data_IF_790297991586
#
_entry.id   IF_790297991586
#
_cell.length_a   1.000
_cell.length_b   1.000
_cell.length_c   1.000
_cell.angle_alpha   90.00
_cell.angle_beta   90.00
_cell.angle_gamma   90.00
#
_symmetry.space_group_name_H-M   'P 1'
#
loop_
_entity.id
_entity.type
_entity.pdbx_description
1 polymer ?
#
# COMPACT_ATOMS: atom_id res chain seq x y z
N UNK A 1 20.72 23.09 16.65
CA UNK A 1 20.07 22.70 15.61
C UNK A 1 19.27 23.72 15.56
N UNK A 2 19.23 24.07 13.94
CA UNK A 2 18.59 25.15 13.60
C UNK A 2 16.68 24.67 12.89
N UNK A 3 16.47 25.60 13.00
CA UNK A 3 14.76 25.28 12.54
C UNK A 3 14.33 24.55 10.85
N UNK A 4 15.43 23.98 10.30
CA UNK A 4 15.38 23.55 8.89
C UNK A 4 15.80 22.21 9.42
N UNK A 5 16.68 21.88 10.36
CA UNK A 5 17.18 20.28 10.79
C UNK A 5 15.90 19.78 11.18
N UNK A 6 14.90 20.60 12.36
CA UNK A 6 13.78 19.81 12.96
C UNK A 6 12.53 19.50 11.98
N UNK A 7 12.08 20.36 11.26
CA UNK A 7 11.50 20.25 9.75
C UNK A 7 11.37 19.24 9.04
N UNK A 8 12.79 19.02 9.14
CA UNK A 8 14.08 17.58 7.70
C UNK A 8 13.53 16.18 8.62
N UNK A 9 13.97 16.38 9.67
CA UNK A 9 13.61 15.01 10.47
C UNK A 9 11.94 14.36 10.90
N UNK A 10 11.32 16.12 11.05
CA UNK A 10 10.05 15.21 11.31
C UNK A 10 9.57 14.49 9.79
N UNK A 11 9.71 14.93 8.43
CA UNK A 11 9.23 14.85 7.32
C UNK A 11 9.96 13.21 7.29
N UNK A 12 10.84 13.34 7.34
CA UNK A 12 11.79 11.53 7.22
C UNK A 12 10.85 10.73 7.79
N UNK A 13 10.56 11.21 9.55
CA UNK A 13 9.99 9.83 10.46
C UNK A 13 8.44 10.31 10.00
N UNK A 14 7.82 11.35 8.83
CA UNK A 14 6.58 10.93 8.43
C UNK A 14 6.46 10.20 6.78
N UNK A 15 7.76 9.70 6.52
CA UNK A 15 7.62 9.02 4.91
C UNK A 15 7.97 7.30 5.67
N UNK A 16 8.59 7.24 6.76
CA UNK A 16 9.40 6.24 7.52
C UNK A 16 8.41 5.07 7.24
N UNK A 17 7.01 5.19 7.44
CA UNK A 17 6.24 3.98 7.11
C UNK A 17 5.24 3.62 5.82
N UNK A 18 5.29 4.85 5.18
CA UNK A 18 5.19 4.29 3.76
C UNK A 18 6.32 3.65 3.29
N UNK A 19 7.78 4.20 2.95
CA UNK A 19 9.13 3.70 3.03
C UNK A 19 8.48 2.30 3.19
N UNK A 20 8.38 1.71 4.74
CA UNK A 20 8.70 0.52 4.89
C UNK A 20 7.57 -0.37 4.32
N UNK A 21 5.98 -0.01 4.65
CA UNK A 21 5.32 -0.51 3.32
C UNK A 21 5.40 -1.11 1.90
N UNK A 22 6.13 0.19 0.82
CA UNK A 22 6.82 -0.16 -0.84
C UNK A 22 7.36 -1.15 -0.32
N UNK A 23 8.98 -0.79 0.27
CA UNK A 23 9.75 -2.00 0.48
C UNK A 23 9.52 -3.26 0.67
N UNK A 24 8.52 -3.55 2.08
CA UNK A 24 8.19 -4.26 2.06
C UNK A 24 7.65 -5.45 1.17
N UNK A 25 6.27 -4.62 0.17
CA UNK A 25 5.79 -5.21 -0.65
C UNK A 25 6.45 -5.61 -2.12
N UNK A 26 7.32 -4.57 -2.50
CA UNK A 26 8.33 -5.07 -3.28
C UNK A 26 9.00 -6.30 -3.41
N UNK A 27 9.49 -6.13 -2.16
CA UNK A 27 9.93 -7.98 -1.55
C UNK A 27 8.92 -8.73 -1.69
N UNK A 28 7.70 -8.24 -1.42
CA UNK A 28 6.43 -9.71 -1.17
C UNK A 28 6.42 -10.12 -2.51
N UNK A 29 6.49 -8.93 -3.74
CA UNK A 29 5.93 -9.41 -5.12
C UNK A 29 7.20 -10.21 -5.54
N UNK A 30 8.61 -9.85 -5.23
CA UNK A 30 9.54 -10.38 -5.96
C UNK A 30 9.80 -11.86 -5.12
N UNK A 31 9.09 -12.43 -4.24
CA UNK A 31 9.22 -13.47 -3.87
C UNK A 31 7.52 -14.35 -3.92
N UNK A 32 6.87 -13.63 -4.53
CA UNK A 32 5.33 -14.02 -5.01
C UNK A 32 5.17 -14.70 -6.75
N UNK A 33 6.91 -13.83 -7.57
CA UNK A 33 6.82 -13.95 -9.05
C UNK A 33 7.65 -15.37 -8.97
N UNK A 34 8.50 -15.68 -7.89
CA UNK A 34 9.01 -17.11 -8.55
C UNK A 34 8.25 -18.30 -7.35
N UNK A 35 7.85 -18.39 -6.55
CA UNK A 35 6.67 -19.43 -6.06
C UNK A 35 5.24 -18.41 -5.88
N UNK A 36 4.45 -18.43 -6.43
CA UNK A 36 3.47 -17.74 -6.12
C UNK A 36 2.22 -19.00 -5.41
N UNK A 37 2.63 -20.12 -4.88
CA UNK A 37 1.78 -21.18 -4.10
C UNK A 37 2.51 -21.24 -2.63
N UNK A 38 3.21 -20.78 -2.58
CA UNK A 38 4.04 -20.91 -0.86
C UNK A 38 4.06 -19.40 -0.39
N UNK A 39 3.96 -18.56 -1.10
CA UNK A 39 3.91 -17.21 -0.53
C UNK A 39 2.68 -17.07 0.07
N UNK A 40 1.31 -17.47 -0.13
CA UNK A 40 0.14 -17.23 0.87
C UNK A 40 0.38 -17.11 1.89
N UNK A 41 1.29 -17.56 2.65
CA UNK A 41 1.98 -16.92 4.20
C UNK A 41 2.19 -16.05 4.82
N UNK A 42 2.82 -15.61 3.64
CA UNK A 42 3.52 -14.25 3.91
C UNK A 42 3.10 -13.25 3.45
N UNK A 43 1.84 -13.27 2.65
CA UNK A 43 0.82 -12.65 2.96
C UNK A 43 -0.42 -12.09 3.80
N UNK A 44 -0.76 -13.17 3.92
CA UNK A 44 -1.43 -13.07 5.21
C UNK A 44 -0.85 -12.62 6.73
N UNK A 45 0.54 -13.30 6.82
CA UNK A 45 1.63 -12.18 7.79
C UNK A 45 1.65 -10.45 7.67
N UNK A 46 1.49 -9.96 5.71
CA UNK A 46 2.01 -8.59 5.53
C UNK A 46 0.58 -8.28 5.92
N UNK A 47 -1.24 -8.68 6.11
CA UNK A 47 -2.22 -8.02 6.44
C UNK A 47 -2.08 -7.72 7.57
N UNK A 48 -1.74 -8.02 9.02
CA UNK A 48 -1.83 -7.28 10.08
C UNK A 48 -1.21 -6.13 10.21
N UNK A 49 0.25 -6.25 9.63
CA UNK A 49 1.53 -5.29 9.50
C UNK A 49 0.95 -4.25 8.57
N UNK A 50 0.49 -4.73 7.18
CA UNK A 50 -0.01 -3.61 7.24
C UNK A 50 -1.12 -2.61 7.63
N UNK A 51 -1.93 -3.40 8.44
CA UNK A 51 -3.08 -2.76 9.53
C UNK A 51 -2.02 -1.53 10.17
N UNK A 52 -1.18 -2.05 10.85
CA UNK A 52 -0.45 -1.22 12.22
C UNK A 52 -0.11 0.03 11.23
N UNK A 53 0.79 -0.57 9.86
CA UNK A 53 1.14 0.74 9.34
C UNK A 53 0.37 1.92 8.91
N UNK A 54 -0.85 1.57 8.19
CA UNK A 54 -1.73 2.36 7.95
C UNK A 54 -2.31 2.82 9.39
N UNK A 55 -2.66 2.49 10.34
CA UNK A 55 -2.83 2.84 11.68
C UNK A 55 -2.17 4.20 12.15
N UNK A 56 -1.09 3.81 12.28
CA UNK A 56 0.61 5.04 11.98
C UNK A 56 0.70 5.80 11.23
N UNK A 57 0.29 5.80 10.65
CA UNK A 57 -0.03 6.58 9.30
C UNK A 57 -0.66 8.01 8.97
N UNK A 58 -1.69 7.61 9.51
CA UNK A 58 -2.84 8.35 10.01
C UNK A 58 -3.22 9.33 10.83
N UNK A 59 -2.66 8.33 12.03
CA UNK A 59 -2.66 9.00 13.81
C UNK A 59 -2.53 10.37 14.13
N UNK A 60 -0.94 11.21 13.08
CA UNK A 60 -0.49 12.22 12.78
C UNK A 60 -1.52 13.89 12.17
N UNK A 61 -1.97 12.79 11.09
CA UNK A 61 -3.05 13.75 10.02
C UNK A 61 -4.08 14.03 10.78
N UNK A 62 -5.21 13.20 11.59
CA UNK A 62 -5.76 13.29 12.65
C UNK A 62 -6.22 14.36 13.16
N UNK A 63 -4.81 13.98 14.14
CA UNK A 63 -4.52 14.72 15.35
C UNK A 63 -4.78 16.40 15.23
N UNK A 64 -3.83 16.60 13.65
CA UNK A 64 -3.79 17.98 13.02
C UNK A 64 -5.21 18.74 12.53
N UNK A 65 -5.78 17.85 12.35
CA UNK A 65 -7.49 18.11 11.47
C UNK A 65 -8.37 18.35 13.02
N UNK A 66 -7.99 17.81 14.29
CA UNK A 66 -8.75 18.10 15.44
C UNK A 66 -10.03 17.00 15.42
N UNK A 67 -9.62 16.34 14.67
CA UNK A 67 -10.85 15.06 14.83
C UNK A 67 -10.58 14.38 15.65
N UNK A 68 -11.36 13.69 16.43
CA UNK A 68 -11.56 13.21 17.33
C UNK A 68 -10.75 11.66 17.26
N UNK A 69 -9.76 11.30 17.77
CA UNK A 69 -8.93 10.21 18.02
C UNK A 69 -9.60 8.75 17.92
N UNK A 70 -10.35 8.77 18.83
CA UNK A 70 -10.69 7.81 19.28
C UNK A 70 -11.64 7.18 18.01
N UNK A 71 -12.55 7.78 17.47
CA UNK A 71 -13.15 7.55 16.34
C UNK A 71 -12.62 7.24 15.01
N UNK A 72 -11.13 7.46 14.95
CA UNK A 72 -10.69 7.35 13.87
C UNK A 72 -9.75 5.35 14.26
N UNK A 73 -9.52 5.75 15.79
CA UNK A 73 -9.50 3.92 16.13
C UNK A 73 -10.37 3.27 15.50
N UNK A 74 -11.77 3.42 15.95
CA UNK A 74 -12.91 2.79 16.16
C UNK A 74 -12.89 2.19 14.54
N UNK A 75 -12.48 3.43 13.30
CA UNK A 75 -13.10 2.89 11.91
C UNK A 75 -11.80 2.09 11.34
N UNK A 76 -10.43 2.33 12.08
CA UNK A 76 -9.97 1.28 11.89
C UNK A 76 -9.90 -0.04 11.63
N UNK A 77 -10.19 -0.17 13.25
CA UNK A 77 -10.75 -1.62 14.28
C UNK A 77 -11.63 -2.02 13.39
N UNK A 78 -12.99 -1.65 12.74
CA UNK A 78 -13.95 -2.07 12.23
C UNK A 78 -13.34 -2.55 10.77
N UNK A 79 -12.97 -1.03 9.68
CA UNK A 79 -12.31 -1.75 8.37
C UNK A 79 -11.03 -2.93 8.46
N UNK A 80 -10.40 -2.54 9.14
CA UNK A 80 -8.89 -4.07 9.69
C UNK A 80 -9.52 -5.04 10.05
N UNK A 81 -10.46 -4.86 10.96
CA UNK A 81 -10.78 -6.65 12.15
C UNK A 81 -12.03 -7.03 11.19
N UNK A 82 -12.90 -6.12 10.33
CA UNK A 82 -13.85 -7.06 9.50
C UNK A 82 -13.05 -7.70 8.50
N UNK A 83 -12.03 -7.11 7.88
CA UNK A 83 -11.45 -7.64 6.59
C UNK A 83 -10.33 -8.67 7.57
N UNK A 84 -9.81 -8.54 8.42
CA UNK A 84 -8.69 -9.88 9.17
C UNK A 84 -9.93 -10.86 9.33
N UNK A 85 -11.35 -10.95 10.00
CA UNK A 85 -12.15 -11.95 10.51
C UNK A 85 -12.85 -12.28 8.77
N UNK A 86 -12.61 -11.77 7.60
CA UNK A 86 -12.97 -12.45 6.38
C UNK A 86 -12.23 -13.08 6.04
N UNK A 87 -11.22 -12.48 5.90
CA UNK A 87 -9.92 -13.69 5.85
C UNK A 87 -9.94 -15.07 6.37
N UNK A 88 -10.19 -14.91 7.59
CA UNK A 88 -10.23 -16.30 8.70
C UNK A 88 -11.68 -17.00 8.33
N UNK A 89 -12.92 -16.34 8.00
CA UNK A 89 -14.01 -17.39 7.63
C UNK A 89 -13.46 -17.79 6.21
N UNK A 90 -12.58 -17.25 5.19
CA UNK A 90 -12.27 -17.77 3.75
C UNK A 90 -11.64 -19.22 4.05
N UNK A 91 -10.48 -18.90 5.06
CA UNK A 91 -9.74 -20.31 5.80
C UNK A 91 -10.21 -21.04 6.28
N UNK A 92 -11.73 -20.91 7.00
CA UNK A 92 -12.38 -22.08 8.00
C UNK A 92 -13.54 -22.57 6.68
N UNK A 93 -13.72 -22.02 5.77
CA UNK A 93 -14.84 -22.45 4.40
C UNK A 93 -14.00 -22.98 3.85
N UNK A 94 -12.93 -22.75 3.51
CA UNK A 94 -11.58 -23.81 2.59
C UNK A 94 -11.66 -23.02 1.51
N UNK A 95 -11.97 -22.15 1.55
CA UNK A 95 -12.08 -21.40 -0.16
C UNK A 95 -10.64 -20.72 -0.94
N UNK A 96 -9.75 -20.70 0.43
CA UNK A 96 -8.39 -20.92 0.06
C UNK A 96 -7.68 -22.62 -0.75
N UNK A 97 -8.22 -23.57 -0.37
CA UNK A 97 -8.59 -24.92 -0.98
C UNK A 97 -8.81 -25.00 -2.45
N UNK A 98 -10.07 -24.29 -2.38
CA UNK A 98 -10.94 -24.73 -3.59
C UNK A 98 -10.55 -24.23 -4.41
N UNK A 99 -9.98 -22.55 -4.47
CA UNK A 99 -9.20 -22.06 -5.22
C UNK A 99 -7.79 -22.45 -5.70
N UNK A 100 -7.59 -23.29 -5.22
CA UNK A 100 -6.01 -23.75 -5.40
C UNK A 100 -4.69 -22.15 -4.85
N UNK A 101 -3.97 -22.33 -4.81
CA UNK A 101 -2.86 -21.75 -4.02
C UNK A 101 -2.56 -20.67 -4.93
N UNK A 102 -2.29 -20.88 -5.80
CA UNK A 102 -1.81 -19.88 -7.23
C UNK A 102 -2.90 -18.63 -6.85
N UNK A 103 -4.20 -19.21 -7.21
CA UNK A 103 -5.52 -18.04 -7.23
C UNK A 103 -5.58 -17.59 -6.08
N UNK A 104 -5.47 -18.17 -4.97
CA UNK A 104 -5.50 -17.80 -3.59
C UNK A 104 -4.51 -16.59 -3.17
N UNK A 105 -3.35 -16.64 -3.80
CA UNK A 105 -2.77 -16.09 -3.44
C UNK A 105 -2.82 -14.53 -4.15
N UNK A 106 -2.93 -14.48 -5.35
CA UNK A 106 -3.46 -13.29 -6.00
C UNK A 106 -4.86 -12.76 -5.54
N UNK A 107 -5.60 -13.64 -5.41
CA UNK A 107 -7.36 -12.95 -4.20
C UNK A 107 -6.64 -12.15 -3.50
N UNK A 108 -6.03 -13.13 -2.50
CA UNK A 108 -5.65 -12.04 -1.10
C UNK A 108 -4.85 -10.75 -1.95
N UNK A 109 -4.08 -10.81 -2.57
CA UNK A 109 -3.30 -9.42 -3.01
C UNK A 109 -4.07 -8.49 -3.63
N UNK A 110 -5.23 -9.06 -4.32
CA UNK A 110 -6.19 -7.74 -4.76
C UNK A 110 -7.26 -7.51 -4.03
N UNK A 111 -7.73 -8.36 -2.57
CA UNK A 111 -8.23 -8.24 -1.34
C UNK A 111 -7.97 -7.16 -0.57
N UNK A 112 -6.21 -6.74 -0.39
CA UNK A 112 -5.40 -6.36 0.66
C UNK A 112 -5.66 -5.12 -0.09
N UNK A 113 -5.21 -5.15 -1.80
CA UNK A 113 -5.23 -3.72 -2.18
C UNK A 113 -6.51 -3.53 -2.19
N UNK A 114 -7.52 -3.88 -2.19
CA UNK A 114 -9.37 -3.19 -1.77
C UNK A 114 -9.43 -2.43 -0.57
N UNK A 115 -9.15 -3.32 0.29
CA UNK A 115 -9.26 -2.81 1.78
C UNK A 115 -8.04 -1.35 2.05
N UNK A 116 -7.10 -1.33 1.32
CA UNK A 116 -5.95 -0.48 1.33
C UNK A 116 -6.73 1.02 0.73
N UNK A 117 -7.29 0.99 -0.44
CA UNK A 117 -8.10 1.55 -1.41
C UNK A 117 -9.74 1.90 -0.05
N UNK A 118 -10.37 1.73 0.52
CA UNK A 118 -11.26 1.63 1.14
C UNK A 118 -10.78 2.40 2.58
N UNK A 119 -9.72 1.99 3.13
CA UNK A 119 -9.16 2.57 4.15
C UNK A 119 -8.61 3.94 3.63
N UNK A 120 -7.96 3.97 2.92
CA UNK A 120 -7.94 5.53 1.90
C UNK A 120 -8.76 6.26 1.91
N UNK A 121 -9.58 5.84 1.24
CA UNK A 121 -10.79 6.86 1.04
C UNK A 121 -11.60 7.45 2.10
N UNK A 122 -11.52 6.82 3.06
CA UNK A 122 -12.18 6.69 4.24
C UNK A 122 -11.52 7.45 5.69
N UNK A 123 -10.23 7.68 5.41
CA UNK A 123 -9.23 7.82 6.68
C UNK A 123 -7.96 8.77 6.23
N UNK A 124 -7.19 8.04 5.08
CA UNK A 124 -6.00 8.14 4.32
C UNK A 124 -5.74 8.29 2.70
N UNK A 125 -5.87 9.49 1.82
CA UNK A 125 -6.01 9.28 0.85
C UNK A 125 -4.65 8.38 0.24
N UNK A 126 -3.06 8.99 0.99
CA UNK A 126 -2.29 8.20 0.59
C UNK A 126 -2.33 6.48 0.55
N UNK A 127 -3.08 5.94 1.50
CA UNK A 127 -3.18 4.31 1.62
C UNK A 127 -4.25 4.27 0.01
N UNK A 128 -4.62 5.16 -0.51
CA UNK A 128 -5.38 4.89 -1.83
C UNK A 128 -4.43 4.76 -2.94
N UNK A 129 -3.70 5.55 -2.90
CA UNK A 129 -2.53 5.47 -4.17
C UNK A 129 -1.72 3.72 -4.07
N UNK A 130 -0.84 3.70 -2.55
CA UNK A 130 -0.63 2.26 -1.76
C UNK A 130 -1.62 0.99 -2.91
N UNK A 131 -2.72 1.45 -2.63
CA UNK A 131 -4.04 0.27 -3.13
C UNK A 131 -3.43 -0.23 -4.42
N UNK A 132 -3.56 1.15 -5.23
CA UNK A 132 -3.85 1.39 -6.55
C UNK A 132 -2.55 0.81 -7.12
N UNK A 133 -1.25 1.02 -6.32
CA UNK A 133 0.12 0.47 -6.68
C UNK A 133 -0.22 -1.28 -6.17
N UNK A 134 -0.54 -1.72 -5.17
CA UNK A 134 -0.71 -3.16 -5.70
C UNK A 134 -1.77 -3.72 -6.12
N UNK A 135 -2.76 -3.11 -6.93
CA UNK A 135 -3.58 -3.89 -8.10
C UNK A 135 -2.84 -3.53 -8.95
N UNK A 136 -2.30 -2.86 -9.69
CA UNK A 136 -0.81 -2.50 -10.48
C UNK A 136 0.18 -3.75 -10.82
N UNK A 137 0.63 -4.50 -9.70
CA UNK A 137 1.74 -4.90 -9.74
C UNK A 137 0.98 -6.51 -8.95
N UNK A 138 -0.30 -6.67 -8.96
CA UNK A 138 -1.03 -7.89 -8.83
C UNK A 138 -1.32 -8.40 -10.15
N UNK A 139 -2.02 -7.39 -11.18
CA UNK A 139 -2.09 -7.58 -12.70
C UNK A 139 -0.96 -7.87 -13.34
N UNK A 140 0.19 -7.37 -13.00
CA UNK A 140 1.39 -7.69 -13.34
C UNK A 140 2.12 -9.25 -13.25
N UNK A 141 1.90 -9.74 -12.64
CA UNK A 141 1.74 -10.99 -12.09
C UNK A 141 1.18 -11.85 -12.54
N UNK A 142 -0.42 -11.31 -12.87
CA UNK A 142 -1.26 -12.39 -13.83
C UNK A 142 -1.03 -12.68 -15.29
N UNK A 143 -0.83 -11.31 -15.93
CA UNK A 143 -1.43 -11.06 -17.24
C UNK A 143 0.16 -10.65 -18.19
N UNK A 144 1.23 -10.67 -17.36
CA UNK A 144 2.71 -10.43 -18.19
C UNK A 144 3.41 -9.85 -19.51
N UNK A 145 2.16 -11.22 -20.36
CA UNK A 145 2.26 -10.72 -21.97
C UNK A 145 0.76 -9.70 -22.22
N UNK A 146 -0.08 -9.29 -21.50
CA UNK A 146 -0.87 -8.30 -21.84
C UNK A 146 -0.39 -6.75 -21.58
N UNK A 147 0.15 -6.73 -21.06
CA UNK A 147 1.03 -5.67 -20.80
C UNK A 147 1.60 -4.39 -21.34
N UNK A 148 0.42 -4.28 -22.39
CA UNK A 148 0.48 -3.36 -23.33
C UNK A 148 -0.56 -2.24 -22.78
N UNK A 149 -1.08 -2.00 -21.69
CA UNK A 149 -1.58 -1.14 -20.72
C UNK A 149 -0.66 -0.24 -20.06
N UNK A 150 0.52 -1.17 -19.86
CA UNK A 150 1.52 -0.82 -18.98
C UNK A 150 3.30 -0.68 -20.32
N UNK A 151 3.19 -0.67 -21.24
CA UNK A 151 3.86 -0.05 -21.96
C UNK A 151 3.67 1.37 -22.26
N UNK A 152 2.91 2.14 -22.21
CA UNK A 152 2.87 3.83 -21.90
C UNK A 152 3.67 4.11 -20.84
N UNK A 153 3.53 2.93 -19.55
CA UNK A 153 3.71 3.57 -18.48
C UNK A 153 5.44 3.29 -18.54
N UNK A 154 5.92 2.00 -18.61
CA UNK A 154 7.23 1.67 -19.18
C UNK A 154 8.20 2.79 -20.03
N UNK A 155 7.73 3.33 -20.93
CA UNK A 155 8.38 4.37 -21.92
C UNK A 155 8.63 5.37 -21.02
N UNK A 156 7.28 5.65 -19.92
CA UNK A 156 7.75 6.97 -19.26
C UNK A 156 8.93 6.75 -18.50
N UNK A 157 9.13 5.83 -17.37
CA UNK A 157 9.89 5.51 -16.90
C UNK A 157 11.27 5.11 -17.56
N UNK A 158 11.13 4.85 -18.38
CA UNK A 158 12.71 4.37 -19.44
C UNK A 158 13.21 3.53 -19.86
N UNK A 159 11.93 2.28 -18.95
CA UNK A 159 11.97 1.11 -18.98
C UNK A 159 12.09 0.34 -20.51
N UNK A 160 12.78 -0.02 -20.95
CA UNK A 160 13.23 -0.70 -22.52
C UNK A 160 12.68 -2.37 -21.98
N UNK A 161 11.45 -2.44 -23.02
CA UNK A 161 11.12 -3.62 -23.21
C UNK A 161 10.69 -4.25 -21.73
N UNK A 162 9.90 -3.21 -21.18
CA UNK A 162 8.61 -3.76 -19.99
C UNK A 162 8.07 -4.63 -20.07
N UNK A 163 7.47 -5.09 -20.73
CA UNK A 163 6.79 -6.89 -20.59
C UNK A 163 7.31 -7.73 -20.27
N UNK A 164 9.04 -7.74 -20.80
CA UNK A 164 9.57 -8.81 -20.59
C UNK A 164 10.43 -8.55 -19.20
N UNK A 165 10.62 -7.80 -18.23
CA UNK A 165 11.14 -7.18 -17.05
C UNK A 165 9.73 -7.23 -15.98
N UNK A 166 8.83 -7.95 -15.49
CA UNK A 166 8.21 -7.40 -14.38
C UNK A 166 8.42 -7.02 -13.30
N UNK A 167 9.29 -7.42 -12.80
CA UNK A 167 10.27 -6.85 -11.65
C UNK A 167 10.52 -5.14 -11.72
N UNK A 168 11.78 -4.98 -12.91
CA UNK A 168 11.99 -3.44 -12.91
C UNK A 168 10.39 -2.50 -12.73
N UNK A 169 9.12 -3.27 -13.71
CA UNK A 169 8.09 -2.52 -13.84
C UNK A 169 7.61 -2.62 -12.68
N UNK A 170 7.78 -3.28 -11.34
CA UNK A 170 7.17 -3.34 -9.92
C UNK A 170 8.26 -2.39 -9.33
N UNK A 171 8.88 -2.22 -9.46
CA UNK A 171 9.87 -1.36 -8.62
C UNK A 171 9.79 0.02 -9.45
N UNK A 172 9.67 0.01 -10.57
CA UNK A 172 9.12 1.71 -11.23
C UNK A 172 8.06 2.05 -10.72
N UNK A 173 7.62 1.31 -10.98
CA UNK A 173 5.72 1.51 -10.68
C UNK A 173 6.09 1.85 -8.67
N UNK A 174 6.70 1.58 -7.83
CA UNK A 174 6.50 1.54 -6.37
C UNK A 174 7.26 2.79 -6.47
N UNK A 175 8.30 3.10 -6.91
CA UNK A 175 9.05 4.30 -7.06
C UNK A 175 8.31 5.51 -7.69
N UNK A 176 7.28 5.33 -8.56
CA UNK A 176 6.18 7.02 -9.14
C UNK A 176 5.60 6.90 -8.16
N UNK A 177 4.60 5.63 -7.52
CA UNK A 177 3.59 5.60 -6.86
C UNK A 177 4.15 6.44 -4.79
N UNK A 178 5.45 5.73 -4.63
CA UNK A 178 5.93 6.36 -3.39
C UNK A 178 6.33 8.11 -3.70
N UNK A 179 6.92 8.67 -4.52
CA UNK A 179 7.16 10.20 -4.60
C UNK A 179 5.79 10.98 -4.65
N UNK A 180 4.55 10.05 -5.46
CA UNK A 180 2.98 10.72 -5.07
C UNK A 180 2.69 10.61 -4.11
N UNK A 181 3.06 9.66 -3.67
CA UNK A 181 2.60 9.87 -1.85
C UNK A 181 3.56 10.58 -0.63
N UNK A 182 4.82 10.96 -1.30
CA UNK A 182 5.66 11.77 -0.38
C UNK A 182 5.20 12.92 -0.82
N UNK A 183 5.12 13.29 -1.91
CA UNK A 183 4.43 14.90 -2.45
C UNK A 183 3.22 15.32 -1.74
N UNK A 184 1.93 14.11 -1.28
CA UNK A 184 0.85 14.58 -0.80
C UNK A 184 0.95 14.53 0.35
N UNK A 185 1.99 13.77 0.95
CA UNK A 185 2.57 13.93 2.30
C UNK A 185 2.62 15.59 2.71
N UNK A 186 3.60 15.71 1.91
CA UNK A 186 4.27 17.75 2.02
C UNK A 186 3.01 18.13 1.59
N UNK A 187 2.17 18.18 0.84
CA UNK A 187 1.44 18.99 0.60
C UNK A 187 0.06 19.30 1.82
N UNK A 188 -0.06 17.89 2.32
CA UNK A 188 -1.15 17.72 3.37
C UNK A 188 -0.84 18.37 4.90
N UNK A 189 0.79 18.28 4.77
CA UNK A 189 1.61 19.19 5.82
C UNK A 189 1.63 20.20 5.79
N UNK A 190 1.57 20.99 4.24
CA UNK A 190 1.92 22.43 4.28
C UNK A 190 0.31 23.26 4.50
N UNK A 191 -0.78 22.41 3.92
CA UNK A 191 -2.04 22.61 4.38
C UNK A 191 -2.20 23.18 6.04
N UNK A 192 -1.80 22.27 6.65
CA UNK A 192 -2.29 22.24 8.57
C UNK A 192 -1.17 23.77 8.95
N UNK A 193 -0.15 23.80 8.01
CA UNK A 193 0.35 24.70 8.80
C UNK A 193 0.02 25.83 8.71
N UNK A 194 -0.12 26.33 7.27
CA UNK A 194 -0.94 27.35 7.13
C UNK A 194 -2.51 27.61 7.50
N UNK A 195 -3.09 26.39 8.26
CA UNK A 195 -4.03 26.85 9.11
C UNK A 195 -3.57 27.65 10.40
N UNK A 196 -2.83 27.03 11.14
CA UNK A 196 -2.26 27.07 12.33
C UNK A 196 -1.44 28.61 12.75
N UNK A 197 -0.86 29.04 11.13
CA UNK A 197 -0.12 30.44 11.77
C UNK A 197 -1.15 31.55 11.40
N UNK A 198 -2.31 31.23 11.07
CA UNK A 198 -3.69 32.67 10.93
C UNK A 198 -4.03 32.63 12.74
#
# INVERSE_FOLDING_TARGET
MSNAGKKQSSLILALLPFVILYVCTVALFALTRDDMASTVGYWEYFVPFAAIIALISGWGTTYANGQWRLFYLIKQAIIWGGFIWLLMLFQTMGIDTALGAQKATLTLIFLVALVMIVSGITMDWKMVLYGAFLCLCGYLLTAPGNAAVLQPIGDRLGIADAQTKPMSMIIGIAVAAFVLTALMLIMTRATIATKRGR
#
